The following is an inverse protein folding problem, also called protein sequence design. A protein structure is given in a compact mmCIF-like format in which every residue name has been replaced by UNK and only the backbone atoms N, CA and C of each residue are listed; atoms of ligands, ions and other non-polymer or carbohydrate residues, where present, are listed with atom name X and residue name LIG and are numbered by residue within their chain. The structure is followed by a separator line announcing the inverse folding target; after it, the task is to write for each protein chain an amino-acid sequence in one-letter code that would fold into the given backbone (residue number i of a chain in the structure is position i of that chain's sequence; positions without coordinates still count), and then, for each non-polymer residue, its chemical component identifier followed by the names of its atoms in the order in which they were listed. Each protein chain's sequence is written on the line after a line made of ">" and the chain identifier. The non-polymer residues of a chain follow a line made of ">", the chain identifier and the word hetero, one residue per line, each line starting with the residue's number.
data_IF_013947940440
#
_entry.id   IF_013947940440
#
_cell.length_a   1.000
_cell.length_b   1.000
_cell.length_c   1.000
_cell.angle_alpha   90.00
_cell.angle_beta   90.00
_cell.angle_gamma   90.00
#
_symmetry.space_group_name_H-M   'P 1'
#
loop_
_entity.id
_entity.type
_entity.pdbx_description
1 polymer ?
#
# COMPACT_ATOMS: atom_id res chain seq x y z
N UNK A 1 17.28 -2.73 -10.05
CA UNK A 1 15.46 -3.05 -10.02
C UNK A 1 15.21 -1.51 -11.10
N UNK A 2 14.18 -1.97 -11.68
CA UNK A 2 14.03 -0.99 -12.59
C UNK A 2 12.40 -0.80 -13.22
N UNK A 3 11.73 0.17 -12.79
CA UNK A 3 10.19 0.05 -13.15
C UNK A 3 10.15 -0.28 -14.45
N UNK A 4 8.41 -0.48 -14.61
CA UNK A 4 7.94 -0.93 -15.71
C UNK A 4 7.61 -0.05 -17.13
N UNK A 5 8.07 1.21 -16.90
CA UNK A 5 7.78 2.21 -17.84
C UNK A 5 8.59 2.40 -18.74
N UNK A 6 9.66 1.37 -19.06
CA UNK A 6 10.47 1.22 -20.16
C UNK A 6 9.89 0.14 -20.90
N UNK A 7 8.44 0.13 -21.47
CA UNK A 7 7.79 -0.81 -22.38
C UNK A 7 7.80 -2.07 -21.66
N UNK A 8 7.48 -1.76 -20.54
CA UNK A 8 6.99 -3.29 -19.71
C UNK A 8 8.39 -3.94 -19.94
N UNK A 9 9.44 -3.84 -19.39
CA UNK A 9 10.95 -4.53 -19.52
C UNK A 9 10.94 -3.93 -18.11
N UNK A 10 10.47 -3.81 -17.12
CA UNK A 10 11.06 -3.43 -16.02
C UNK A 10 11.16 -4.77 -15.17
N UNK A 11 11.78 -4.84 -13.78
CA UNK A 11 11.27 -5.61 -13.09
C UNK A 11 10.48 -5.79 -11.85
N UNK A 12 9.41 -4.69 -11.80
CA UNK A 12 8.35 -4.26 -10.97
C UNK A 12 7.03 -3.76 -11.77
N UNK A 13 5.73 -3.82 -11.66
CA UNK A 13 4.84 -3.26 -12.07
C UNK A 13 4.30 -1.60 -11.65
N UNK A 14 3.91 -0.95 -12.41
CA UNK A 14 3.54 0.16 -11.64
C UNK A 14 2.10 0.48 -11.86
N UNK A 15 1.07 0.25 -10.77
CA UNK A 15 -0.53 0.75 -10.74
C UNK A 15 -0.32 1.97 -10.15
N UNK A 16 -0.96 3.14 -11.01
CA UNK A 16 -1.38 4.71 -10.54
C UNK A 16 -2.36 4.70 -9.82
N UNK A 17 -2.40 5.60 -8.95
CA UNK A 17 -3.60 6.16 -8.41
C UNK A 17 -4.74 5.52 -7.97
N UNK A 18 -5.03 4.20 -8.68
CA UNK A 18 -5.76 3.21 -8.41
C UNK A 18 -5.23 1.98 -7.19
N UNK A 19 -5.73 2.09 -5.84
CA UNK A 19 -5.27 1.10 -4.86
C UNK A 19 -6.25 -0.62 -5.22
N UNK A 20 -5.41 -1.09 -5.42
CA UNK A 20 -5.88 -2.21 -6.73
C UNK A 20 -6.93 -3.06 -5.47
N UNK A 21 -8.07 -3.43 -6.10
CA UNK A 21 -8.89 -4.42 -5.27
C UNK A 21 -8.20 -5.89 -5.47
N UNK A 22 -7.41 -6.54 -6.59
CA UNK A 22 -6.80 -7.81 -6.46
C UNK A 22 -5.66 -7.10 -6.59
N UNK A 23 -4.97 -8.17 -5.93
CA UNK A 23 -3.25 -7.93 -5.97
C UNK A 23 -2.98 -8.28 -7.90
N UNK A 24 -2.01 -7.57 -7.89
CA UNK A 24 -1.50 -7.53 -8.98
C UNK A 24 -0.60 -8.55 -9.51
N UNK A 25 -0.81 -8.90 -11.31
CA UNK A 25 0.00 -10.30 -11.45
C UNK A 25 1.28 -10.42 -11.38
N UNK A 26 2.06 -9.51 -11.33
CA UNK A 26 3.34 -9.18 -11.78
C UNK A 26 3.79 -9.69 -9.93
N UNK A 27 5.16 -10.26 -9.57
CA UNK A 27 5.23 -10.81 -8.59
C UNK A 27 6.22 -9.74 -7.63
N UNK A 28 6.30 -8.55 -8.12
CA UNK A 28 6.66 -7.21 -7.56
C UNK A 28 6.21 -5.99 -8.00
N UNK A 29 5.57 -5.44 -6.78
CA UNK A 29 4.67 -4.23 -7.59
C UNK A 29 4.59 -3.05 -6.98
N UNK A 30 4.57 -1.70 -7.22
CA UNK A 30 4.69 -0.46 -6.48
C UNK A 30 3.41 0.59 -6.78
N UNK A 31 2.35 0.76 -5.71
CA UNK A 31 1.30 1.72 -5.83
C UNK A 31 2.30 3.05 -5.73
N UNK A 32 2.18 3.75 -6.61
CA UNK A 32 2.66 5.45 -7.18
C UNK A 32 1.16 6.18 -6.67
N UNK A 33 1.47 7.18 -5.48
CA UNK A 33 0.14 7.63 -4.76
C UNK A 33 0.58 8.78 -4.17
N UNK A 34 -0.65 9.95 -4.84
CA UNK A 34 -0.21 11.11 -4.45
C UNK A 34 -1.06 11.74 -3.08
N UNK A 35 -0.31 12.79 -2.18
CA UNK A 35 -1.30 13.15 -1.03
C UNK A 35 -2.61 14.01 -1.17
N UNK A 36 -2.11 14.64 -2.54
CA UNK A 36 -3.78 15.15 -3.34
C UNK A 36 -4.36 14.85 -4.27
N UNK A 37 -4.75 16.01 -5.41
CA UNK A 37 -5.11 15.14 -6.65
C UNK A 37 -4.13 15.45 -7.85
N UNK A 38 -3.04 16.29 -7.53
CA UNK A 38 -1.72 16.68 -8.34
C UNK A 38 -0.07 15.68 -7.96
N UNK A 39 0.50 15.27 -8.63
CA UNK A 39 1.97 15.05 -8.53
C UNK A 39 2.78 16.46 -8.28
N UNK A 40 2.82 17.26 -9.06
CA UNK A 40 3.27 18.38 -8.62
C UNK A 40 2.68 19.37 -7.72
N UNK A 41 3.52 20.15 -7.16
CA UNK A 41 2.73 21.55 -6.30
C UNK A 41 1.73 22.19 -6.82
N UNK A 42 0.58 21.96 -6.64
CA UNK A 42 -0.84 22.86 -7.18
C UNK A 42 -1.24 23.85 -5.76
N UNK A 43 -0.91 25.16 -6.06
CA UNK A 43 -1.49 25.67 -5.38
C UNK A 43 -3.00 26.19 -4.31
N UNK A 44 -3.78 25.82 -5.72
CA UNK A 44 -5.11 25.33 -5.79
C UNK A 44 -5.99 23.87 -5.11
N UNK A 45 -5.02 23.11 -5.23
CA UNK A 45 -5.34 21.74 -4.68
C UNK A 45 -5.04 21.52 -3.38
N UNK A 46 -6.17 21.85 -2.81
CA UNK A 46 -6.67 21.19 -0.97
C UNK A 46 -7.03 20.65 -0.97
N UNK A 47 -6.96 18.94 -1.96
CA UNK A 47 -7.90 18.23 -1.70
C UNK A 47 -7.13 16.81 -0.65
N UNK A 48 -5.97 17.24 -0.13
CA UNK A 48 -5.36 16.37 0.83
C UNK A 48 -5.76 15.27 1.55
N UNK A 49 -5.12 13.73 1.08
CA UNK A 49 -5.71 12.60 1.65
C UNK A 49 -5.50 12.66 2.91
N UNK A 50 -6.19 12.17 3.99
CA UNK A 50 -6.58 11.90 5.64
C UNK A 50 -5.36 11.29 6.15
N UNK A 51 -4.53 11.10 6.85
CA UNK A 51 -2.97 10.25 7.61
C UNK A 51 -3.72 9.03 7.42
N UNK A 52 -5.32 8.40 7.86
CA UNK A 52 -5.40 7.43 7.98
C UNK A 52 -5.73 6.50 6.86
N UNK A 53 -6.26 7.72 5.92
CA UNK A 53 -6.44 6.54 4.27
C UNK A 53 -5.27 6.77 3.71
N UNK A 54 -4.26 7.56 4.37
CA UNK A 54 -2.55 7.02 3.71
C UNK A 54 -2.31 5.50 4.27
N UNK A 55 -2.77 5.35 6.04
CA UNK A 55 -2.37 4.45 6.80
C UNK A 55 -2.63 3.37 6.04
N UNK A 56 -3.82 3.16 5.40
CA UNK A 56 -4.62 2.09 5.02
C UNK A 56 -4.54 1.75 3.95
N UNK A 57 -4.25 2.55 2.86
CA UNK A 57 -3.68 2.02 1.74
C UNK A 57 -1.85 1.69 2.01
N UNK A 58 -1.58 1.88 2.77
CA UNK A 58 -0.09 1.23 3.33
C UNK A 58 -0.48 -0.57 3.54
N UNK A 59 -1.56 -0.29 4.14
CA UNK A 59 -1.96 -1.61 4.39
C UNK A 59 -2.23 -2.53 3.93
N UNK A 60 -3.11 -1.71 2.75
CA UNK A 60 -3.80 -2.44 1.62
C UNK A 60 -2.71 -3.06 0.52
N UNK A 61 -1.64 -2.43 0.34
CA UNK A 61 -0.45 -2.78 -0.50
C UNK A 61 0.84 -3.70 0.37
N UNK A 62 0.37 -3.60 1.64
CA UNK A 62 1.60 -4.77 2.03
C UNK A 62 0.86 -6.00 2.16
N UNK A 63 -0.33 -5.82 2.08
CA UNK A 63 -1.22 -7.26 2.47
C UNK A 63 -1.19 -7.90 1.24
N UNK A 64 -1.42 -7.02 0.08
CA UNK A 64 -1.01 -7.88 -1.39
C UNK A 64 0.06 -7.78 -1.68
N UNK A 65 1.17 -7.49 -1.00
CA UNK A 65 2.51 -8.05 -1.31
C UNK A 65 3.41 -6.74 -1.83
N UNK A 66 2.87 -5.21 -1.99
CA UNK A 66 3.58 -4.63 -3.17
C UNK A 66 4.00 -3.94 -1.95
N UNK A 67 4.33 -2.41 -2.66
CA UNK A 67 5.43 -1.46 -2.00
C UNK A 67 4.31 0.00 -2.27
N UNK A 68 3.93 1.23 -1.29
CA UNK A 68 3.71 2.06 -1.52
C UNK A 68 4.61 3.24 -1.55
N UNK A 69 4.62 3.78 -3.23
CA UNK A 69 5.52 4.98 -3.71
C UNK A 69 4.07 6.37 -3.34
N UNK A 70 5.07 6.74 -2.18
CA UNK A 70 4.28 8.03 -1.82
C UNK A 70 4.71 9.62 -2.15
N UNK A 71 4.15 10.27 -3.26
CA UNK A 71 4.82 11.01 -4.00
C UNK A 71 4.47 12.60 -2.85
N UNK A 72 5.49 13.37 -3.31
CA UNK A 72 5.28 14.82 -1.88
C UNK A 72 5.41 16.11 -3.26
N UNK A 73 5.01 17.26 -3.00
CA UNK A 73 5.28 18.20 -4.50
C UNK A 73 5.54 19.62 -3.38
N UNK A 74 6.59 19.65 -3.25
CA UNK A 74 7.65 20.92 -2.93
C UNK A 74 7.15 22.14 -3.68
N UNK A 75 6.69 23.18 -2.98
CA UNK A 75 6.78 24.32 -3.63
C UNK A 75 8.15 25.04 -4.22
N UNK A 76 7.94 25.81 -5.23
CA UNK A 76 8.75 26.75 -5.87
C UNK A 76 10.26 27.19 -5.05
N UNK A 77 10.07 27.07 -3.96
CA UNK A 77 10.64 27.88 -3.06
C UNK A 77 11.74 26.35 -1.96
N UNK A 78 11.57 24.65 -2.70
CA UNK A 78 11.97 24.23 -1.87
C UNK A 78 11.23 23.24 -0.82
N UNK A 79 10.57 24.40 -0.31
CA UNK A 79 9.75 23.94 1.27
C UNK A 79 8.35 23.05 0.82
N UNK A 80 8.32 21.99 1.86
CA UNK A 80 7.25 21.38 1.56
C UNK A 80 5.96 21.79 2.15
N UNK A 81 4.27 21.92 1.93
CA UNK A 81 3.16 22.31 2.56
C UNK A 81 3.02 21.63 3.78
N UNK A 82 2.39 22.22 4.89
CA UNK A 82 2.55 21.93 6.38
C UNK A 82 1.37 20.25 6.36
N UNK A 83 0.17 20.76 5.44
CA UNK A 83 -0.48 19.51 5.35
C UNK A 83 0.00 18.41 4.80
N UNK A 84 0.97 17.73 4.23
CA UNK A 84 2.11 16.94 3.35
C UNK A 84 3.14 16.87 4.53
N UNK A 85 3.62 17.57 5.57
CA UNK A 85 4.76 17.26 6.61
C UNK A 85 3.76 16.48 7.48
N UNK A 86 2.14 17.20 7.76
CA UNK A 86 1.33 16.55 9.13
C UNK A 86 1.02 15.32 8.42
N UNK A 87 0.64 14.82 6.74
CA UNK A 87 0.99 13.40 6.88
C UNK A 87 1.88 12.63 6.88
N UNK A 88 2.86 13.03 6.49
CA UNK A 88 4.27 12.58 6.67
C UNK A 88 4.59 12.10 7.97
N UNK A 89 4.25 12.81 9.12
CA UNK A 89 4.81 12.70 10.81
C UNK A 89 4.05 11.90 11.09
N UNK A 90 2.56 11.81 10.70
CA UNK A 90 1.57 10.62 11.31
C UNK A 90 1.91 9.34 10.69
N UNK A 91 1.97 9.50 9.40
CA UNK A 91 2.65 7.75 9.04
C UNK A 91 3.52 7.58 9.19
N UNK A 92 4.74 8.32 9.72
CA UNK A 92 5.86 7.63 10.27
C UNK A 92 5.81 7.64 11.53
N UNK A 93 4.59 7.98 12.38
CA UNK A 93 4.40 7.21 14.01
C UNK A 93 4.09 6.30 13.71
N UNK A 94 3.01 6.40 13.05
CA UNK A 94 2.59 4.73 12.97
C UNK A 94 3.41 3.53 12.31
N UNK A 95 4.06 3.67 11.47
CA UNK A 95 5.24 2.95 10.74
C UNK A 95 6.20 2.56 11.70
N UNK A 96 6.48 3.65 12.93
CA UNK A 96 7.65 3.20 13.96
C UNK A 96 6.93 2.74 14.50
N UNK A 97 5.54 2.77 15.38
CA UNK A 97 4.99 1.64 15.77
C UNK A 97 4.68 0.11 15.72
N UNK A 98 4.73 0.20 14.71
CA UNK A 98 4.31 -1.07 13.88
C UNK A 98 5.14 -2.20 13.07
N UNK A 99 6.31 -1.40 13.23
CA UNK A 99 7.69 -2.00 12.19
C UNK A 99 7.23 -3.32 11.56
N UNK A 100 7.24 -4.02 12.65
CA UNK A 100 7.53 -5.43 12.65
C UNK A 100 6.22 -6.12 11.71
N UNK A 101 5.22 -5.42 11.34
CA UNK A 101 3.97 -5.57 10.72
C UNK A 101 4.34 -5.16 9.28
N UNK A 102 5.38 -4.22 8.63
CA UNK A 102 5.33 -3.63 7.94
C UNK A 102 7.07 -4.01 7.16
N UNK A 103 7.96 -4.47 7.98
CA UNK A 103 9.55 -4.51 7.43
C UNK A 103 9.47 -5.80 7.36
N UNK A 104 9.69 -6.25 5.93
CA UNK A 104 10.21 -8.00 5.94
C UNK A 104 9.28 -8.73 5.78
N UNK A 105 7.92 -8.30 5.80
CA UNK A 105 6.40 -9.19 5.78
C UNK A 105 6.30 -9.43 3.89
N UNK A 106 5.62 -10.51 4.13
CA UNK A 106 5.39 -11.52 2.78
C UNK A 106 3.74 -10.98 2.64
N UNK A 107 3.13 -11.21 1.70
CA UNK A 107 1.69 -11.08 1.10
C UNK A 107 1.15 -12.14 2.21
N UNK A 108 -0.34 -11.56 2.75
CA UNK A 108 -0.92 -12.72 3.85
C UNK A 108 -1.53 -13.63 2.17
N UNK A 109 -2.58 -14.60 3.23
CA UNK A 109 -3.21 -15.68 2.59
C UNK A 109 -4.32 -14.75 1.63
N UNK A 110 -4.60 -15.45 0.25
CA UNK A 110 -5.66 -14.48 -0.12
C UNK A 110 -7.06 -15.25 0.08
N UNK A 111 -7.70 -13.80 -0.33
CA UNK A 111 -9.19 -14.27 0.71
C UNK A 111 -10.19 -15.65 -0.22
N UNK A 112 -9.69 -15.94 -1.25
CA UNK A 112 -10.35 -17.32 -1.62
C UNK A 112 -9.71 -18.07 -0.73
N UNK A 113 -8.64 -18.65 -0.75
CA UNK A 113 -8.17 -19.26 -0.18
C UNK A 113 -8.80 -19.62 1.77
N UNK A 114 -8.93 -18.13 2.37
CA UNK A 114 -9.44 -18.72 3.28
C UNK A 114 -11.22 -18.67 3.36
N UNK A 115 -11.60 -18.60 2.61
CA UNK A 115 -13.09 -18.46 2.49
C UNK A 115 -13.53 -19.91 1.61
N UNK A 116 -12.44 -20.85 1.06
CA UNK A 116 -12.39 -22.34 0.49
C UNK A 116 -11.78 -23.17 2.15
N UNK A 117 -11.20 -22.75 3.13
CA UNK A 117 -11.00 -23.68 4.17
C UNK A 117 -12.26 -23.36 4.99
N UNK A 118 -13.02 -22.16 5.06
CA UNK A 118 -14.10 -21.68 5.97
C UNK A 118 -15.23 -22.26 5.27
N UNK A 119 -15.57 -22.88 4.03
CA UNK A 119 -16.36 -23.90 3.45
C UNK A 119 -15.95 -25.31 3.93
N UNK A 120 -14.48 -25.67 4.04
CA UNK A 120 -13.85 -26.92 4.02
C UNK A 120 -13.98 -27.09 5.52
N UNK A 121 -14.09 -26.18 6.45
CA UNK A 121 -14.17 -26.73 7.71
C UNK A 121 -15.46 -26.50 8.57
N UNK A 122 -16.73 -26.37 7.68
CA UNK A 122 -17.86 -27.01 7.52
C UNK A 122 -18.01 -28.42 7.37
N UNK A 123 -17.04 -29.11 6.86
CA UNK A 123 -17.44 -30.51 6.67
C UNK A 123 -16.21 -31.66 6.82
N UNK A 124 -15.35 -31.35 7.71
CA UNK A 124 -14.58 -31.81 8.24
C UNK A 124 -14.48 -31.93 10.02
N UNK A 125 -15.46 -32.19 10.44
CA UNK A 125 -15.14 -32.56 11.85
C UNK A 125 -14.80 -33.27 12.18
N UNK A 126 -13.35 -33.68 12.25
CA UNK A 126 -12.99 -35.16 12.80
C UNK A 126 -11.81 -34.41 13.94
N UNK A 127 -12.50 -34.66 15.16
CA UNK A 127 -11.83 -34.29 16.47
C UNK A 127 -10.21 -34.56 16.61
N UNK A 128 -9.08 -33.98 16.12
CA UNK A 128 -7.35 -33.99 16.40
C UNK A 128 -7.83 -34.06 18.00
N UNK A 129 -7.90 -34.72 18.99
CA UNK A 129 -7.37 -35.01 20.20
C UNK A 129 -6.12 -34.82 20.93
N UNK A 130 -5.76 -33.44 21.28
CA UNK A 130 -4.50 -33.75 22.35
C UNK A 130 -5.02 -34.17 23.10
N UNK A 131 -4.23 -35.25 23.99
CA UNK A 131 -3.96 -36.18 25.41
C UNK A 131 -5.26 -37.12 24.64
#
# INVERSE_FOLDING_TARGET
>A
MVNSRLNHHGDYATPEQGVPVKRPADRYWELCYTMNDSWGYQHFDTNYKTPNMIVRTLIDCIAMGGNLLLDIGPKADGTIPEEQVTILKELGRWTSKYKEAIYGTRAGVSPAFIREKNKTSLRMARPCMYT
#
